data_IF_402559607426
#
_entry.id   IF_402559607426
#
_cell.length_a   1.000
_cell.length_b   1.000
_cell.length_c   1.000
_cell.angle_alpha   90.00
_cell.angle_beta   90.00
_cell.angle_gamma   90.00
#
_symmetry.space_group_name_H-M   'P 1'
#
loop_
_entity.id
_entity.type
_entity.pdbx_description
1 polymer ?
#
# COMPACT_ATOMS: atom_id res chain seq x y z
N UNK A 1 -40.33 -0.48 16.59
CA UNK A 1 -38.88 -1.38 17.16
C UNK A 1 -38.33 -2.01 15.54
N UNK A 2 -39.24 -2.81 15.11
CA UNK A 2 -38.50 -3.21 13.78
C UNK A 2 -38.33 -2.83 12.67
N UNK A 3 -38.04 -1.06 12.35
CA UNK A 3 -37.57 -0.23 11.60
C UNK A 3 -36.67 0.15 11.53
N UNK A 4 -36.26 0.58 12.86
CA UNK A 4 -34.40 0.73 13.69
C UNK A 4 -33.35 -0.04 13.53
N UNK A 5 -34.16 -1.36 13.70
CA UNK A 5 -33.40 -2.58 13.51
C UNK A 5 -32.23 -2.46 11.91
N UNK A 6 -33.24 -2.50 11.15
CA UNK A 6 -33.22 -2.24 9.74
C UNK A 6 -32.50 -1.35 8.97
N UNK A 7 -32.74 0.21 9.57
CA UNK A 7 -31.85 1.21 9.86
C UNK A 7 -30.59 0.93 10.12
N UNK A 8 -30.23 0.35 10.96
CA UNK A 8 -28.94 0.31 12.33
C UNK A 8 -28.11 -0.79 11.20
N UNK A 9 -29.10 -1.92 10.77
CA UNK A 9 -28.21 -3.23 9.72
C UNK A 9 -27.76 -2.64 8.39
N UNK A 10 -28.48 -1.71 8.32
CA UNK A 10 -27.78 -0.92 6.45
C UNK A 10 -27.25 0.39 6.66
N UNK A 11 -26.55 0.91 8.04
CA UNK A 11 -25.66 1.87 7.98
C UNK A 11 -23.86 0.87 8.00
N UNK A 12 -24.43 -0.12 8.95
CA UNK A 12 -23.03 -1.26 8.83
C UNK A 12 -22.39 -1.76 7.78
N UNK A 13 -23.39 -1.64 6.93
CA UNK A 13 -22.55 -2.45 5.70
C UNK A 13 -22.53 -1.50 4.55
N UNK A 14 -22.40 0.06 4.97
CA UNK A 14 -21.98 0.89 4.04
C UNK A 14 -20.73 1.37 4.61
N UNK A 15 -20.15 1.37 5.89
CA UNK A 15 -19.11 1.39 6.46
C UNK A 15 -17.74 0.60 6.28
N UNK A 16 -18.20 -0.70 6.18
CA UNK A 16 -17.13 -1.60 5.62
C UNK A 16 -16.45 -1.04 4.20
N UNK A 17 -17.02 -0.54 3.63
CA UNK A 17 -16.54 -0.12 2.27
C UNK A 17 -15.58 1.20 2.44
N UNK A 18 -15.26 1.73 3.58
CA UNK A 18 -14.25 2.42 3.67
C UNK A 18 -13.08 2.23 3.90
N UNK A 19 -12.89 0.75 4.35
CA UNK A 19 -11.60 -0.26 4.46
C UNK A 19 -10.73 0.16 3.07
N UNK A 20 -10.05 1.15 2.32
CA UNK A 20 -9.34 1.20 1.66
C UNK A 20 -7.97 0.67 2.45
N UNK A 21 -7.85 -0.54 2.08
CA UNK A 21 -5.97 -0.71 2.25
C UNK A 21 -4.93 0.11 1.74
N UNK A 22 -4.31 0.52 2.70
CA UNK A 22 -3.02 1.17 1.88
C UNK A 22 -2.20 0.14 0.59
N UNK A 23 -1.88 1.07 -0.27
CA UNK A 23 -1.65 0.14 -1.56
C UNK A 23 -0.31 0.18 -1.10
N UNK A 24 0.61 -1.06 -1.67
CA UNK A 24 1.66 -1.01 -1.14
C UNK A 24 2.22 -1.62 -2.55
N UNK A 25 3.61 -1.39 -2.94
CA UNK A 25 4.59 -1.33 -3.97
C UNK A 25 5.98 -2.16 -3.61
N UNK A 26 6.16 -2.98 -4.35
CA UNK A 26 7.81 -3.93 -4.41
C UNK A 26 8.58 -3.37 -5.64
N UNK A 27 9.47 -2.49 -5.40
CA UNK A 27 10.02 -1.91 -5.81
C UNK A 27 11.96 -2.55 -5.81
N UNK A 28 12.13 -3.42 -6.92
CA UNK A 28 13.34 -3.38 -7.40
C UNK A 28 14.47 -3.03 -8.23
N UNK A 29 15.55 -2.28 -7.83
CA UNK A 29 16.24 -1.81 -7.85
C UNK A 29 17.66 -2.47 -7.88
N UNK A 30 18.50 -1.55 -9.25
CA UNK A 30 19.54 -1.76 -9.26
C UNK A 30 20.52 -0.50 -8.28
N UNK A 31 19.57 0.71 -8.28
CA UNK A 31 20.62 1.38 -7.63
C UNK A 31 20.72 2.00 -6.65
N UNK A 32 21.70 2.74 -6.00
CA UNK A 32 22.32 2.84 -4.60
C UNK A 32 21.76 3.15 -3.45
N UNK A 33 20.85 2.66 -2.54
CA UNK A 33 20.13 3.03 -1.82
C UNK A 33 20.19 4.34 -1.58
N UNK A 34 21.07 4.96 -1.17
CA UNK A 34 21.39 6.05 -0.58
C UNK A 34 20.64 7.10 -0.96
N UNK A 35 21.00 7.32 -2.10
CA UNK A 35 20.28 7.89 -3.62
C UNK A 35 18.75 7.75 -3.23
N UNK A 36 17.79 6.53 -3.62
CA UNK A 36 16.56 6.40 -3.55
C UNK A 36 15.88 6.33 -2.77
N UNK A 37 16.37 5.96 -1.48
CA UNK A 37 15.70 5.62 -0.06
C UNK A 37 14.86 7.07 0.34
N UNK A 38 15.73 8.19 0.37
CA UNK A 38 14.82 9.37 0.81
C UNK A 38 13.42 9.67 -0.62
N UNK A 39 13.78 9.68 -1.32
CA UNK A 39 12.92 9.57 -2.97
C UNK A 39 11.85 8.64 -2.37
N UNK A 40 11.93 7.60 -2.05
CA UNK A 40 10.80 7.05 -1.52
C UNK A 40 10.22 7.30 -0.46
N UNK A 41 10.76 7.52 0.80
CA UNK A 41 9.82 8.18 1.76
C UNK A 41 9.23 9.50 1.73
N UNK A 42 9.32 9.89 0.57
CA UNK A 42 9.50 11.20 0.14
C UNK A 42 7.77 11.14 -0.53
N UNK A 43 7.97 9.94 -1.21
CA UNK A 43 6.86 9.41 -1.78
C UNK A 43 5.64 8.89 -1.04
N UNK A 44 6.17 8.07 -0.27
CA UNK A 44 4.95 7.44 1.28
C UNK A 44 4.58 8.46 1.98
N UNK A 45 5.55 9.08 1.98
CA UNK A 45 4.62 10.50 3.17
C UNK A 45 3.56 11.39 2.02
N UNK A 46 4.19 11.57 1.38
CA UNK A 46 2.35 12.28 0.30
C UNK A 46 1.46 12.01 -0.35
N UNK A 47 1.43 10.21 -0.44
CA UNK A 47 0.65 9.23 -1.11
C UNK A 47 -0.48 8.20 -0.11
N UNK A 48 0.90 7.92 0.70
CA UNK A 48 0.68 7.08 1.81
C UNK A 48 0.85 5.46 1.44
N UNK A 49 1.22 5.60 -0.01
CA UNK A 49 1.72 4.27 -0.26
C UNK A 49 2.94 3.80 -0.09
N UNK A 50 3.27 2.24 0.35
CA UNK A 50 4.10 2.24 1.42
C UNK A 50 5.31 1.34 -0.06
N UNK A 51 6.46 2.03 0.13
CA UNK A 51 7.23 1.58 -0.83
C UNK A 51 8.35 0.12 -0.45
N UNK A 52 8.34 -1.36 -0.73
CA UNK A 52 9.01 -2.04 -0.57
C UNK A 52 10.26 -2.23 -1.25
N UNK A 53 11.45 -1.75 -0.88
CA UNK A 53 12.62 -2.06 -1.83
C UNK A 53 13.52 -3.01 -1.53
N UNK A 54 14.28 -3.58 -2.76
CA UNK A 54 15.00 -4.45 -2.57
C UNK A 54 15.89 -3.65 -3.85
N UNK A 55 17.15 -4.27 -3.03
CA UNK A 55 18.67 -3.56 -4.04
C UNK A 55 19.08 -4.67 -3.82
N UNK A 56 19.35 -5.21 -5.08
CA UNK A 56 20.76 -6.03 -5.42
C UNK A 56 21.86 -5.56 -6.60
N UNK A 57 22.65 -6.42 -6.59
CA UNK A 57 23.83 -5.86 -7.59
C UNK A 57 23.45 -6.49 -9.09
N UNK A 58 23.46 -7.93 -8.51
CA UNK A 58 23.18 -8.37 -9.79
C UNK A 58 22.08 -9.70 -10.00
N UNK A 59 20.99 -10.26 -10.67
CA UNK A 59 20.39 -11.09 -10.17
C UNK A 59 18.91 -10.95 -10.06
N UNK A 60 18.75 -9.67 -10.33
CA UNK A 60 17.18 -9.19 -10.02
C UNK A 60 16.31 -9.78 -11.12
N UNK A 61 16.13 -9.90 -11.75
CA UNK A 61 15.75 -10.65 -12.94
C UNK A 61 14.65 -12.20 -12.81
N UNK A 62 15.82 -12.73 -12.16
CA UNK A 62 15.55 -13.86 -11.64
C UNK A 62 14.16 -13.85 -10.72
N UNK A 63 14.49 -13.33 -9.78
CA UNK A 63 13.20 -13.06 -8.68
C UNK A 63 12.28 -12.70 -9.26
N UNK A 64 11.88 -11.94 -10.20
CA UNK A 64 10.64 -11.76 -10.82
C UNK A 64 9.81 -12.38 -11.89
N UNK A 65 10.45 -14.21 -11.52
CA UNK A 65 9.60 -15.64 -12.63
C UNK A 65 8.98 -16.26 -11.68
#
# INVERSE_FOLDING_TARGET
>A
MLRITKILSLCVLIGLSCLAKAAEVNVYSYRQPQLIKPIFNLFTQETGIIVNAVYAKTGMLERLR
#
